data_IF_198790599802
#
_entry.id   IF_198790599802
#
_cell.length_a   1.000
_cell.length_b   1.000
_cell.length_c   1.000
_cell.angle_alpha   90.00
_cell.angle_beta   90.00
_cell.angle_gamma   90.00
#
_symmetry.space_group_name_H-M   'P 1'
#
loop_
_entity.id
_entity.type
_entity.pdbx_description
1 polymer ?
#
# COMPACT_ATOMS: atom_id res chain seq x y z
N UNK A 1 48.19 31.31 -19.87
CA UNK A 1 46.73 30.20 -20.71
C UNK A 1 47.67 29.15 -21.72
N UNK A 2 46.96 28.06 -21.29
CA UNK A 2 47.96 26.81 -21.74
C UNK A 2 47.29 26.52 -23.24
N UNK A 3 47.57 26.47 -23.95
CA UNK A 3 47.47 25.97 -25.30
C UNK A 3 46.74 24.47 -25.57
N UNK A 4 45.72 24.52 -25.85
CA UNK A 4 44.54 23.19 -25.86
C UNK A 4 45.09 22.92 -27.25
N UNK A 5 46.35 22.03 -27.34
CA UNK A 5 46.44 21.31 -28.87
C UNK A 5 45.25 20.63 -29.45
N UNK A 6 44.50 21.31 -30.53
CA UNK A 6 43.48 20.58 -31.43
C UNK A 6 44.29 19.32 -32.32
N UNK A 7 43.87 18.60 -31.79
CA UNK A 7 44.51 16.99 -32.82
C UNK A 7 43.49 17.18 -34.04
N UNK A 8 44.16 17.34 -35.14
CA UNK A 8 43.52 17.54 -36.67
C UNK A 8 43.36 16.15 -37.73
N UNK A 9 43.85 15.19 -36.73
CA UNK A 9 43.49 13.55 -36.91
C UNK A 9 41.85 13.46 -37.01
N UNK A 10 41.53 13.15 -38.37
CA UNK A 10 40.07 12.61 -38.74
C UNK A 10 39.84 11.42 -37.76
N UNK A 11 38.72 10.88 -37.90
CA UNK A 11 37.87 9.69 -37.38
C UNK A 11 38.63 8.47 -38.08
N UNK A 12 38.67 7.38 -37.99
CA UNK A 12 39.33 6.66 -38.40
C UNK A 12 37.80 5.57 -38.82
N UNK A 13 37.40 5.03 -39.77
CA UNK A 13 36.35 3.99 -40.37
C UNK A 13 36.64 3.15 -38.90
N UNK A 14 37.39 2.67 -38.26
CA UNK A 14 37.61 1.75 -37.11
C UNK A 14 37.00 2.60 -35.80
N UNK A 15 37.44 3.75 -35.72
CA UNK A 15 36.88 4.52 -34.62
C UNK A 15 34.68 4.45 -34.74
N UNK A 16 34.84 4.99 -36.16
CA UNK A 16 32.86 5.37 -36.54
C UNK A 16 32.83 3.92 -36.39
N UNK A 17 33.01 3.05 -36.83
CA UNK A 17 32.29 1.33 -36.38
C UNK A 17 32.54 1.12 -34.79
N UNK A 18 33.24 1.33 -34.15
CA UNK A 18 33.47 1.29 -32.80
C UNK A 18 32.61 1.88 -31.97
N UNK A 19 31.92 3.36 -32.50
CA UNK A 19 31.04 4.46 -31.48
C UNK A 19 29.74 3.89 -32.38
N UNK A 20 29.53 3.16 -33.64
CA UNK A 20 28.11 2.69 -33.70
C UNK A 20 27.91 1.86 -32.73
N UNK A 21 28.68 0.77 -32.32
CA UNK A 21 28.39 -0.77 -31.83
C UNK A 21 28.23 -0.10 -30.14
N UNK A 22 29.07 0.98 -29.66
CA UNK A 22 28.84 1.65 -28.68
C UNK A 22 27.06 2.18 -28.46
N UNK A 23 26.40 2.93 -29.32
CA UNK A 23 25.69 3.23 -29.54
C UNK A 23 24.56 2.69 -29.46
N UNK A 24 24.40 1.17 -30.51
CA UNK A 24 23.33 0.31 -30.24
C UNK A 24 23.40 -0.23 -28.92
N UNK A 25 24.46 -0.67 -28.03
CA UNK A 25 24.60 -1.96 -27.37
C UNK A 25 24.17 -0.41 -25.98
N UNK A 26 24.23 1.05 -25.76
CA UNK A 26 23.76 2.07 -25.14
C UNK A 26 22.38 1.74 -25.14
N UNK A 27 21.55 1.86 -26.16
CA UNK A 27 20.41 2.28 -26.46
C UNK A 27 19.67 0.53 -25.85
N UNK A 28 20.26 -0.25 -26.29
CA UNK A 28 19.72 -1.82 -25.95
C UNK A 28 20.05 -2.15 -24.25
N UNK A 29 20.86 -1.44 -23.76
CA UNK A 29 20.63 -1.37 -22.11
C UNK A 29 19.67 -0.45 -21.69
N UNK A 30 19.76 0.60 -22.21
CA UNK A 30 18.51 1.25 -21.57
C UNK A 30 16.80 0.64 -21.92
N UNK A 31 16.77 0.36 -23.07
CA UNK A 31 15.55 -0.53 -23.14
C UNK A 31 15.45 -1.82 -22.35
N UNK A 32 16.24 -2.30 -21.58
CA UNK A 32 16.29 -3.62 -20.81
C UNK A 32 15.62 -3.20 -19.70
N UNK A 33 16.17 -1.81 -18.75
CA UNK A 33 15.56 -1.25 -17.56
C UNK A 33 14.02 -0.62 -17.82
N UNK A 34 13.57 -0.33 -18.95
CA UNK A 34 12.30 0.16 -18.75
C UNK A 34 11.57 -0.55 -17.99
N UNK A 35 11.11 -2.04 -18.32
CA UNK A 35 10.37 -3.34 -18.57
C UNK A 35 10.14 -3.20 -16.79
N UNK A 36 11.24 -3.64 -16.43
CA UNK A 36 11.73 -3.80 -14.88
C UNK A 36 11.14 -2.61 -13.88
N UNK A 37 11.65 -1.05 -13.92
CA UNK A 37 11.37 -0.26 -13.75
C UNK A 37 9.95 -0.20 -13.45
N UNK A 38 9.21 -0.31 -14.23
CA UNK A 38 7.60 -0.64 -14.42
C UNK A 38 7.36 -1.02 -13.66
N UNK A 39 7.76 -2.20 -13.61
CA UNK A 39 6.81 -3.63 -12.62
C UNK A 39 7.43 -2.97 -11.21
N UNK A 40 8.65 -2.57 -11.23
CA UNK A 40 8.77 -2.47 -9.42
C UNK A 40 7.68 -0.56 -8.98
N UNK A 41 7.70 0.47 -10.29
CA UNK A 41 6.98 1.79 -9.68
C UNK A 41 5.29 1.03 -9.37
N UNK A 42 4.92 -0.05 -10.68
CA UNK A 42 3.89 -0.31 -10.17
C UNK A 42 3.50 -1.12 -8.23
N UNK A 43 4.24 -1.96 -8.61
CA UNK A 43 4.68 -2.88 -7.18
C UNK A 43 4.28 -1.53 -6.28
N UNK A 44 5.19 -1.07 -5.90
CA UNK A 44 5.75 0.14 -4.78
C UNK A 44 4.13 0.97 -5.03
N UNK A 45 3.62 1.59 -5.96
CA UNK A 45 2.21 2.28 -5.74
C UNK A 45 0.96 1.24 -5.21
N UNK A 46 0.80 -0.13 -5.36
CA UNK A 46 -0.07 -0.76 -5.06
C UNK A 46 0.15 -1.12 -3.33
N UNK A 47 1.75 -1.26 -3.07
CA UNK A 47 1.81 -1.70 -1.82
C UNK A 47 1.67 -0.25 -1.06
N UNK A 48 2.19 0.74 -1.21
CA UNK A 48 2.15 2.16 -0.57
C UNK A 48 0.20 2.52 -0.08
N UNK A 49 -0.71 2.19 -1.22
CA UNK A 49 -2.46 2.16 -1.57
C UNK A 49 -2.56 1.59 -0.47
N UNK A 50 -2.28 0.11 -0.58
CA UNK A 50 -2.60 -1.00 0.48
C UNK A 50 -2.21 -0.57 1.94
N UNK A 51 -1.02 -0.68 2.01
CA UNK A 51 -0.19 0.01 3.51
C UNK A 51 -1.45 1.10 4.30
N UNK A 52 -2.22 2.40 3.29
CA UNK A 52 -2.79 3.21 3.58
C UNK A 52 -3.78 2.68 3.84
N UNK A 53 -4.46 1.99 3.56
CA UNK A 53 -5.93 1.43 3.38
C UNK A 53 -5.19 0.01 4.93
N UNK A 54 -5.05 -0.72 5.03
CA UNK A 54 -4.16 -1.09 6.05
C UNK A 54 -4.00 -0.53 7.04
N UNK A 55 -3.67 0.53 7.41
CA UNK A 55 -3.68 1.27 8.62
C UNK A 55 -5.02 2.14 9.02
N UNK A 56 -5.79 2.67 8.05
CA UNK A 56 -6.87 3.68 8.26
C UNK A 56 -7.91 2.49 9.00
N UNK A 57 -7.98 1.47 8.27
CA UNK A 57 -8.79 0.24 8.87
C UNK A 57 -8.46 -0.34 10.46
N UNK A 58 -7.12 -0.21 10.52
CA UNK A 58 -6.74 -0.49 12.34
C UNK A 58 -7.05 0.41 12.96
N UNK A 59 -6.81 1.21 12.71
CA UNK A 59 -7.01 2.68 13.60
C UNK A 59 -8.79 3.20 13.79
N UNK A 60 -9.74 2.51 12.74
CA UNK A 60 -10.89 3.18 12.96
C UNK A 60 -11.61 1.75 13.45
N UNK A 61 -10.76 0.49 13.74
CA UNK A 61 -11.10 -0.72 14.29
C UNK A 61 -10.47 -0.24 16.15
N UNK A 62 -9.71 0.42 16.07
CA UNK A 62 -8.89 0.58 17.24
C UNK A 62 -9.77 1.73 18.06
N UNK A 63 -10.01 2.64 17.44
CA UNK A 63 -11.09 3.82 17.67
C UNK A 63 -12.28 3.75 18.52
N UNK A 64 -13.09 2.85 17.18
CA UNK A 64 -14.50 1.73 17.76
C UNK A 64 -14.09 0.96 19.47
N UNK A 65 -13.12 0.17 19.26
CA UNK A 65 -12.70 -0.76 20.54
C UNK A 65 -12.33 0.04 21.41
N UNK A 66 -11.97 0.95 21.49
CA UNK A 66 -11.62 1.87 22.52
C UNK A 66 -12.53 2.51 23.77
N UNK A 67 -13.66 2.96 22.77
CA UNK A 67 -14.94 3.55 22.74
C UNK A 67 -15.86 2.38 23.43
N UNK A 68 -16.00 2.38 25.00
CA UNK A 68 -16.89 1.99 25.87
C UNK A 68 -18.53 2.06 24.79
N UNK A 69 -19.02 2.76 24.69
CA UNK A 69 -19.81 2.86 24.05
C UNK A 69 -20.63 1.85 22.88
N UNK A 70 -19.26 1.71 22.42
CA UNK A 70 -19.30 0.55 21.08
C UNK A 70 -19.54 -0.45 21.15
N UNK A 71 -20.52 -1.21 20.56
CA UNK A 71 -20.13 -2.96 20.48
C UNK A 71 -19.40 -3.30 19.64
N UNK A 72 -18.32 -4.46 20.02
CA UNK A 72 -17.35 -4.92 19.32
C UNK A 72 -17.73 -5.97 18.57
N UNK A 73 -18.06 -6.01 17.94
CA UNK A 73 -17.92 -7.54 17.48
C UNK A 73 -16.66 -8.58 16.83
N UNK A 74 -16.79 -9.36 17.06
CA UNK A 74 -15.86 -10.84 17.31
C UNK A 74 -16.20 -11.46 15.98
N UNK A 75 -14.92 -12.08 15.84
CA UNK A 75 -15.10 -13.08 14.38
C UNK A 75 -14.70 -12.41 13.18
N UNK A 76 -15.15 -13.10 11.94
CA UNK A 76 -14.13 -12.41 10.63
C UNK A 76 -15.47 -11.15 10.38
N UNK A 77 -15.06 -9.66 10.06
CA UNK A 77 -15.80 -9.21 9.37
C UNK A 77 -16.50 -8.75 8.00
N UNK A 78 -17.46 -8.54 7.51
CA UNK A 78 -17.70 -8.67 6.04
C UNK A 78 -16.45 -7.80 5.59
N UNK A 79 -16.01 -8.68 4.26
CA UNK A 79 -14.88 -8.57 3.15
C UNK A 79 -15.29 -7.32 2.38
N UNK A 80 -14.54 -6.20 2.70
CA UNK A 80 -15.05 -4.91 2.06
C UNK A 80 -14.37 -4.68 0.54
N UNK A 81 -14.02 -3.96 -0.08
CA UNK A 81 -13.62 -3.64 -1.86
C UNK A 81 -13.84 -1.92 -1.59
N UNK A 82 -12.23 -1.76 -1.17
CA UNK A 82 -12.20 -0.55 -1.43
C UNK A 82 -11.43 -0.54 -3.09
N UNK A 83 -11.85 0.80 -3.78
CA UNK A 83 -11.08 1.45 -5.12
C UNK A 83 -10.56 2.10 -4.59
N UNK A 84 -9.58 2.93 -5.60
CA UNK A 84 -8.55 3.57 -5.80
C UNK A 84 -8.65 4.89 -5.91
N UNK A 85 -9.99 4.88 -6.99
CA UNK A 85 -11.21 6.00 -7.22
C UNK A 85 -11.46 6.66 -5.58
N UNK A 86 -11.82 6.16 -5.02
CA UNK A 86 -12.32 6.55 -3.84
C UNK A 86 -13.92 6.27 -3.90
N UNK A 87 -14.52 6.01 -4.91
CA UNK A 87 -16.04 5.69 -5.44
C UNK A 87 -16.41 4.25 -5.02
N UNK A 88 -17.83 4.44 -4.65
CA UNK A 88 -17.91 2.97 -4.50
C UNK A 88 -18.33 1.75 -5.17
N UNK A 89 -18.90 2.64 -6.61
CA UNK A 89 -18.62 1.83 -7.67
C UNK A 89 -17.00 1.79 -8.64
N UNK A 90 -16.66 0.47 -8.77
CA UNK A 90 -15.09 0.66 -9.56
C UNK A 90 -15.50 1.21 -11.20
N UNK A 91 -14.59 1.99 -11.40
CA UNK A 91 -14.13 2.55 -12.30
C UNK A 91 -12.96 2.20 -13.80
N UNK A 92 -13.63 2.12 -14.64
CA UNK A 92 -12.55 1.29 -15.78
C UNK A 92 -11.34 1.93 -15.49
N UNK A 93 -10.62 0.64 -15.50
CA UNK A 93 -9.05 1.05 -15.08
C UNK A 93 -8.71 0.85 -13.90
N UNK A 94 -9.95 0.61 -12.71
CA UNK A 94 -9.60 1.23 -10.98
C UNK A 94 -8.70 -0.40 -10.64
N UNK A 95 -7.82 0.33 -9.30
CA UNK A 95 -7.76 -0.71 -8.04
C UNK A 95 -7.80 -1.07 -7.32
N UNK A 96 -8.48 -2.40 -7.51
CA UNK A 96 -9.50 -2.71 -6.54
C UNK A 96 -8.40 -3.15 -5.17
N UNK A 97 -8.86 -2.90 -3.92
CA UNK A 97 -8.49 -3.47 -2.82
C UNK A 97 -9.21 -4.34 -1.89
N UNK A 98 -9.03 -5.50 -1.92
CA UNK A 98 -9.99 -6.02 -0.54
C UNK A 98 -9.27 -6.47 0.68
N UNK A 99 -10.10 -5.77 1.61
CA UNK A 99 -9.79 -5.98 2.77
C UNK A 99 -10.93 -6.85 3.38
N UNK A 100 -9.72 -7.61 4.69
CA UNK A 100 -10.76 -8.72 5.48
C UNK A 100 -9.80 -8.32 6.63
N UNK A 101 -11.23 -8.20 7.81
CA UNK A 101 -10.73 -7.57 9.36
C UNK A 101 -11.05 -9.05 10.37
N UNK A 102 -10.16 -9.37 11.04
CA UNK A 102 -11.01 -10.69 12.09
C UNK A 102 -10.31 -9.84 13.41
N UNK A 103 -11.54 -9.74 14.51
CA UNK A 103 -11.22 -9.42 15.50
C UNK A 103 -11.20 -10.52 16.47
N UNK A 104 -10.69 -10.89 16.88
CA UNK A 104 -10.58 -12.25 18.31
C UNK A 104 -10.97 -11.49 19.78
N UNK A 105 -11.59 -11.66 20.68
CA UNK A 105 -11.45 -11.50 21.68
C UNK A 105 -10.52 -12.67 22.54
N UNK A 106 -9.40 -11.53 23.30
CA UNK A 106 -7.96 -11.77 24.03
C UNK A 106 -8.57 -12.93 25.69
N UNK A 107 -8.76 -11.86 26.56
CA UNK A 107 -9.90 -11.50 27.74
C UNK A 107 -9.61 -9.94 28.34
N UNK A 108 -10.75 -10.56 29.08
CA UNK A 108 -11.58 -8.98 29.67
C UNK A 108 -11.50 -8.18 29.03
N UNK A 109 -11.23 -6.66 28.54
CA UNK A 109 -11.69 -5.77 28.02
C UNK A 109 -10.22 -5.63 26.78
N UNK A 110 -9.72 -6.56 26.56
CA UNK A 110 -8.81 -6.50 24.95
C UNK A 110 -9.04 -7.68 24.30
N UNK A 111 -9.21 -7.02 23.13
CA UNK A 111 -9.36 -7.74 21.45
C UNK A 111 -7.56 -7.16 20.88
N UNK A 112 -7.99 -8.43 20.15
CA UNK A 112 -6.82 -8.37 18.66
C UNK A 112 -7.87 -8.16 17.58
N UNK A 113 -7.43 -7.59 16.65
CA UNK A 113 -7.63 -6.90 15.51
C UNK A 113 -6.63 -7.05 14.58
N UNK A 114 -6.78 -8.19 13.54
CA UNK A 114 -5.68 -8.43 12.35
C UNK A 114 -6.88 -8.50 10.73
N UNK A 115 -5.69 -7.00 10.23
CA UNK A 115 -6.41 -6.27 9.32
C UNK A 115 -5.74 -7.54 8.30
N UNK A 116 -6.32 -7.76 6.73
CA UNK A 116 -5.29 -8.39 5.55
C UNK A 116 -5.95 -7.73 3.96
N UNK A 117 -4.76 -6.59 3.47
CA UNK A 117 -5.21 -6.16 2.43
C UNK A 117 -4.47 -6.74 0.98
N UNK A 118 -5.42 -7.26 0.23
CA UNK A 118 -5.06 -7.64 -0.90
C UNK A 118 -5.38 -7.35 -1.85
N UNK A 119 -4.84 -7.19 -3.14
CA UNK A 119 -5.28 -6.79 -4.67
C UNK A 119 -4.87 -8.03 -5.65
N UNK A 120 -5.74 -7.75 -6.92
CA UNK A 120 -5.55 -8.57 -8.24
C UNK A 120 -3.79 -8.30 -8.55
N UNK A 121 -2.94 -9.26 -8.71
CA UNK A 121 -1.52 -8.94 -9.26
C UNK A 121 -0.20 -8.86 -8.13
N UNK A 122 -0.95 -8.74 -7.18
CA UNK A 122 0.29 -8.61 -6.10
C UNK A 122 0.06 -9.81 -5.37
N UNK A 123 0.88 -10.24 -4.22
CA UNK A 123 1.11 -11.41 -3.42
C UNK A 123 -0.28 -12.16 -2.67
N UNK A 124 -0.31 -13.47 -2.89
CA UNK A 124 -1.70 -14.40 -2.71
C UNK A 124 -1.98 -13.90 -1.06
N UNK A 125 -0.80 -13.46 0.01
CA UNK A 125 -1.44 -13.31 1.11
C UNK A 125 -1.51 -11.87 1.24
N UNK A 126 -1.51 -10.94 0.37
CA UNK A 126 -1.72 -9.47 0.37
C UNK A 126 -0.61 -8.89 1.80
N UNK A 127 -0.83 -7.48 2.32
CA UNK A 127 0.02 -7.63 3.47
C UNK A 127 -1.07 -7.80 4.79
N UNK A 128 -0.74 -8.00 5.79
CA UNK A 128 -1.28 -7.64 6.90
C UNK A 128 -0.82 -7.74 8.28
N UNK A 129 -1.43 -6.86 8.91
CA UNK A 129 -0.94 -6.13 10.86
C UNK A 129 -2.01 -6.81 11.46
N UNK A 130 -1.58 -6.78 12.69
CA UNK A 130 -2.41 -7.45 13.69
C UNK A 130 -2.38 -6.11 14.99
N UNK A 131 -3.20 -5.19 15.62
CA UNK A 131 -2.91 -4.63 16.91
C UNK A 131 -3.38 -5.28 18.11
N UNK A 132 -3.15 -5.29 18.73
CA UNK A 132 -3.88 -5.63 20.52
C UNK A 132 -4.75 -4.24 20.86
N UNK A 133 -5.82 -3.86 20.98
CA UNK A 133 -6.68 -3.06 21.89
C UNK A 133 -7.35 -3.10 22.54
N UNK A 134 -7.14 -2.55 23.80
CA UNK A 134 -8.09 -2.21 25.56
C UNK A 134 -9.46 -1.61 25.07
N UNK A 135 -9.77 -1.51 25.50
CA UNK A 135 -11.50 -0.59 26.00
C UNK A 135 -10.96 0.15 27.09
N UNK A 136 -11.20 1.76 26.95
CA UNK A 136 -10.65 2.35 27.68
C UNK A 136 -11.81 3.53 28.40
N UNK A 137 -12.23 3.50 29.48
CA UNK A 137 -13.33 4.27 29.59
C UNK A 137 -13.30 5.84 29.47
N UNK A 138 -12.07 6.13 29.69
CA UNK A 138 -11.70 7.65 29.07
C UNK A 138 -11.88 8.13 28.10
N UNK A 139 -12.24 6.82 27.00
CA UNK A 139 -12.77 7.22 25.32
C UNK A 139 -14.45 7.07 24.86
N UNK A 140 -15.42 7.14 25.88
CA UNK A 140 -16.39 7.15 25.95
C UNK A 140 -17.50 7.85 25.43
N UNK A 141 -18.01 8.18 24.25
CA UNK A 141 -18.52 9.33 23.43
C UNK A 141 -19.71 8.63 22.66
N UNK A 142 -21.15 9.19 22.85
CA UNK A 142 -21.30 10.16 23.27
C UNK A 142 -21.24 9.86 25.05
N UNK A 143 -21.02 11.41 25.50
CA UNK A 143 -21.41 11.10 27.37
C UNK A 143 -22.92 10.75 27.34
N UNK A 144 -22.55 9.59 28.11
CA UNK A 144 -24.21 8.88 28.64
C UNK A 144 -24.37 7.91 27.34
N UNK A 145 -23.84 7.25 27.17
CA UNK A 145 -23.90 5.98 26.48
C UNK A 145 -24.50 4.78 27.06
N UNK A 146 -25.06 3.78 26.59
CA UNK A 146 -25.25 2.38 27.23
C UNK A 146 -24.17 2.10 26.49
N UNK A 147 -23.00 0.91 28.13
CA UNK A 147 -21.85 0.44 27.46
C UNK A 147 -22.21 -0.58 26.12
N UNK A 148 -21.82 -1.10 24.78
CA UNK A 148 -21.97 -1.43 24.12
C UNK A 148 -23.34 -1.80 23.10
N UNK A 149 -23.74 -0.02 23.33
CA UNK A 149 -24.49 0.19 22.70
C UNK A 149 -24.45 0.13 20.93
N UNK A 150 -25.35 0.51 20.15
CA UNK A 150 -25.05 0.96 18.76
C UNK A 150 -24.58 2.62 18.14
N UNK A 151 -24.34 3.69 19.58
CA UNK A 151 -24.30 4.99 19.20
C UNK A 151 -23.10 5.33 18.51
N UNK A 152 -22.55 4.23 17.55
CA UNK A 152 -21.00 4.83 17.24
C UNK A 152 -20.62 4.77 15.70
N UNK A 153 -20.80 5.89 15.50
CA UNK A 153 -20.61 5.54 13.66
C UNK A 153 -19.40 6.03 13.05
#
# INVERSE_FOLDING_TARGET
>A
MSPLTLNNRGLGMIEVIAAMLMTVVAVLAILSLVAPAWRTTAKSDYLGRASGILYEELVRHEARIMNSCCAVATGTLPVTTVNASGQANALPGDAQFTVSTVITALAGNAWRVRTQVTWTGGPTAGISESLIVTRQDGFAFPTGCVIGGTACQ
#
